data_IF_599157353200
#
_entry.id   IF_599157353200
#
_cell.length_a   1.000
_cell.length_b   1.000
_cell.length_c   1.000
_cell.angle_alpha   90.00
_cell.angle_beta   90.00
_cell.angle_gamma   90.00
#
_symmetry.space_group_name_H-M   'P 1'
#
loop_
_entity.id
_entity.type
_entity.pdbx_description
1 polymer ?
#
# COMPACT_ATOMS: atom_id res chain seq x y z
N UNK A 1 -42.69 -16.46 28.29
CA UNK A 1 -42.14 -15.11 28.24
C UNK A 1 -40.34 -15.24 28.29
N UNK A 2 -40.03 -15.89 29.22
CA UNK A 2 -38.55 -15.36 29.26
C UNK A 2 -37.96 -16.11 28.41
N UNK A 3 -37.98 -17.36 27.88
CA UNK A 3 -37.89 -17.89 26.23
C UNK A 3 -37.65 -17.28 25.21
N UNK A 4 -38.86 -16.71 24.95
CA UNK A 4 -38.83 -16.03 23.84
C UNK A 4 -37.81 -14.57 23.70
N UNK A 5 -37.45 -13.95 25.04
CA UNK A 5 -37.20 -12.81 25.08
C UNK A 5 -35.03 -13.78 24.79
N UNK A 6 -34.71 -14.39 25.62
CA UNK A 6 -33.66 -15.03 25.25
C UNK A 6 -32.89 -15.70 23.85
N UNK A 7 -33.90 -16.11 23.27
CA UNK A 7 -34.35 -16.44 22.00
C UNK A 7 -34.60 -15.17 21.62
N UNK A 8 -34.82 -13.90 21.76
CA UNK A 8 -34.52 -12.77 20.88
C UNK A 8 -33.17 -12.35 21.11
N UNK A 9 -32.66 -11.90 22.44
CA UNK A 9 -31.19 -12.01 22.19
C UNK A 9 -30.02 -12.49 21.87
N UNK A 10 -30.37 -14.31 21.55
CA UNK A 10 -29.19 -14.76 20.70
C UNK A 10 -29.49 -14.70 19.26
N UNK A 11 -30.94 -14.29 19.01
CA UNK A 11 -30.66 -13.84 17.59
C UNK A 11 -29.78 -12.32 17.03
N UNK A 12 -30.20 -11.50 18.19
CA UNK A 12 -29.37 -10.39 18.37
C UNK A 12 -27.96 -10.36 17.86
N UNK A 13 -27.14 -11.17 18.42
CA UNK A 13 -26.26 -11.71 19.20
C UNK A 13 -26.24 -12.07 17.86
N UNK A 14 -26.25 -13.18 17.16
CA UNK A 14 -26.08 -13.86 15.87
C UNK A 14 -25.91 -12.76 14.43
N UNK A 15 -26.58 -11.86 14.65
CA UNK A 15 -27.08 -10.71 13.48
C UNK A 15 -26.14 -9.62 13.74
N UNK A 16 -25.81 -9.37 14.37
CA UNK A 16 -24.71 -8.58 15.38
C UNK A 16 -22.85 -9.36 14.64
N UNK A 17 -23.03 -10.32 14.57
CA UNK A 17 -22.10 -10.56 14.52
C UNK A 17 -21.72 -11.32 13.44
N UNK A 18 -22.55 -11.87 12.03
CA UNK A 18 -22.86 -11.80 10.94
C UNK A 18 -22.28 -10.07 10.29
N UNK A 19 -22.55 -9.48 11.17
CA UNK A 19 -22.23 -8.32 10.17
C UNK A 19 -20.78 -7.71 10.19
N UNK A 20 -20.26 -8.24 11.53
CA UNK A 20 -19.10 -7.40 11.68
C UNK A 20 -18.13 -8.71 11.35
N UNK A 21 -18.15 -9.71 10.66
CA UNK A 21 -17.85 -10.51 9.84
C UNK A 21 -17.58 -10.24 8.52
N UNK A 22 -18.60 -9.53 7.99
CA UNK A 22 -19.05 -9.11 6.74
C UNK A 22 -18.01 -7.75 6.58
N UNK A 23 -17.95 -6.94 7.29
CA UNK A 23 -17.69 -5.62 7.77
C UNK A 23 -15.91 -5.61 7.63
N UNK A 24 -15.28 -6.81 8.57
CA UNK A 24 -13.88 -6.95 8.70
C UNK A 24 -13.09 -7.51 7.92
N UNK A 25 -14.28 -8.64 6.98
CA UNK A 25 -13.76 -9.16 5.65
C UNK A 25 -13.77 -8.48 4.52
N UNK A 26 -14.69 -7.36 4.59
CA UNK A 26 -14.40 -5.98 3.64
C UNK A 26 -13.06 -5.00 3.83
N UNK A 27 -13.15 -4.96 5.11
CA UNK A 27 -11.62 -3.99 4.81
C UNK A 27 -10.27 -4.79 5.10
N UNK A 28 -10.51 -6.27 5.11
CA UNK A 28 -9.53 -7.29 5.07
C UNK A 28 -8.69 -7.16 3.28
N UNK A 29 -9.99 -7.51 2.93
CA UNK A 29 -9.96 -7.56 1.27
C UNK A 29 -9.78 -6.59 0.56
N UNK A 30 -10.36 -5.11 0.71
CA UNK A 30 -9.89 -3.78 0.11
C UNK A 30 -8.42 -3.49 0.72
N UNK A 31 -8.03 -3.52 2.13
CA UNK A 31 -6.97 -3.26 2.18
C UNK A 31 -6.11 -4.33 1.48
N UNK A 32 -5.90 -5.42 1.17
CA UNK A 32 -5.42 -5.88 0.22
C UNK A 32 -4.97 -6.13 -1.14
N UNK A 33 -6.30 -5.76 -1.66
CA UNK A 33 -7.20 -5.35 -2.87
C UNK A 33 -5.96 -4.40 -3.88
N UNK A 34 -6.20 -2.80 -2.22
CA UNK A 34 -5.44 -1.43 -2.60
C UNK A 34 -3.82 -1.54 -3.17
N UNK A 35 -3.61 -2.55 -1.93
CA UNK A 35 -2.07 -3.23 -2.05
C UNK A 35 -1.48 -3.74 -3.26
N UNK A 36 -2.23 -4.96 -3.46
CA UNK A 36 -2.19 -5.89 -4.84
C UNK A 36 -2.39 -5.05 -6.22
N UNK A 37 -3.14 -3.73 -6.22
CA UNK A 37 -3.13 -2.99 -7.22
C UNK A 37 -2.23 -2.73 -7.33
N UNK A 38 -1.27 -1.30 -6.60
CA UNK A 38 -0.30 -0.95 -7.05
C UNK A 38 0.70 -2.04 -7.34
N UNK A 39 1.12 -2.99 -6.42
CA UNK A 39 2.15 -3.96 -7.25
C UNK A 39 2.19 -4.21 -8.87
N UNK A 40 0.27 -4.48 -9.04
CA UNK A 40 0.58 -4.85 -10.62
C UNK A 40 0.40 -3.50 -11.30
N UNK A 41 0.42 -2.47 -10.81
CA UNK A 41 1.00 -1.44 -11.66
C UNK A 41 2.32 -1.43 -11.84
N UNK A 42 2.91 -1.82 -10.22
CA UNK A 42 4.66 -1.04 -10.44
C UNK A 42 5.20 -2.55 -11.50
N UNK A 43 4.36 -3.81 -11.98
CA UNK A 43 4.60 -5.04 -12.41
C UNK A 43 4.68 -4.91 -13.88
N UNK A 44 2.98 -4.20 -14.13
CA UNK A 44 2.68 -3.78 -15.39
C UNK A 44 3.48 -2.68 -16.13
N UNK A 45 4.36 -1.67 -15.40
CA UNK A 45 5.02 -1.11 -16.09
C UNK A 45 6.45 -1.15 -16.09
N UNK A 46 6.82 -2.37 -15.44
CA UNK A 46 8.17 -2.83 -15.15
C UNK A 46 8.74 -2.20 -14.21
N UNK A 47 8.70 -2.01 -12.98
CA UNK A 47 8.85 -1.16 -11.76
C UNK A 47 8.54 0.36 -11.48
N UNK A 48 7.68 1.04 -12.69
CA UNK A 48 7.68 2.23 -12.74
C UNK A 48 6.43 2.02 -12.35
N UNK A 49 5.59 3.37 -11.43
CA UNK A 49 5.03 4.02 -11.00
C UNK A 49 3.45 4.32 -11.60
N UNK A 50 3.80 4.74 -13.01
CA UNK A 50 3.04 5.40 -13.86
C UNK A 50 2.55 7.05 -13.75
N UNK A 51 3.47 7.57 -13.25
CA UNK A 51 3.94 8.73 -12.63
C UNK A 51 5.71 9.46 -13.26
N UNK A 52 5.94 9.04 -14.32
CA UNK A 52 7.54 8.63 -15.03
C UNK A 52 7.04 9.59 -16.00
N UNK A 53 8.69 10.41 -16.08
CA UNK A 53 8.72 10.86 -17.32
C UNK A 53 10.39 10.36 -17.73
N UNK A 54 10.29 10.64 -18.84
CA UNK A 54 11.84 10.18 -19.76
C UNK A 54 12.50 11.28 -20.46
N UNK A 55 13.86 11.22 -19.76
CA UNK A 55 14.96 12.40 -20.85
C UNK A 55 16.33 11.20 -21.21
N UNK A 56 16.95 11.35 -22.48
CA UNK A 56 17.82 10.83 -22.83
C UNK A 56 18.68 12.06 -23.01
N UNK A 57 20.06 11.38 -22.66
CA UNK A 57 21.41 11.97 -22.66
C UNK A 57 22.54 11.03 -24.06
N UNK A 58 22.30 12.38 -25.37
CA UNK A 58 22.92 11.91 -26.12
C UNK A 58 24.90 12.22 -26.26
N UNK A 59 25.07 13.46 -25.58
CA UNK A 59 26.76 13.63 -25.21
C UNK A 59 26.81 14.20 -23.70
N UNK A 60 27.78 13.33 -23.00
CA UNK A 60 28.23 13.82 -21.51
C UNK A 60 29.17 13.94 -21.17
N UNK A 61 29.71 14.65 -21.03
CA UNK A 61 31.24 14.26 -20.24
C UNK A 61 31.04 13.47 -18.40
N UNK A 62 31.86 12.87 -17.74
CA UNK A 62 31.51 12.11 -17.01
C UNK A 62 30.97 13.08 -15.48
N UNK A 63 31.71 14.70 -15.57
CA UNK A 63 31.15 15.74 -15.03
C UNK A 63 29.58 16.19 -15.01
N UNK A 64 28.25 15.17 -15.63
CA UNK A 64 27.50 15.78 -15.94
C UNK A 64 26.66 15.19 -14.81
N UNK A 65 26.52 14.19 -14.37
CA UNK A 65 26.16 13.81 -13.05
C UNK A 65 26.37 13.88 -11.98
N UNK A 66 27.64 14.68 -11.49
CA UNK A 66 27.82 15.35 -10.72
C UNK A 66 27.58 16.37 -10.47
N UNK A 67 27.02 17.27 -11.60
CA UNK A 67 26.86 18.57 -11.65
C UNK A 67 24.99 18.74 -11.76
N UNK A 68 24.60 17.50 -11.82
CA UNK A 68 22.88 17.32 -12.55
C UNK A 68 22.74 16.79 -10.81
N UNK A 69 22.97 15.84 -10.75
CA UNK A 69 22.27 15.13 -9.47
C UNK A 69 22.38 16.49 -7.76
N UNK A 70 23.60 16.92 -7.40
CA UNK A 70 23.55 17.73 -6.02
C UNK A 70 22.53 18.61 -6.49
N UNK A 71 22.27 19.71 -7.97
CA UNK A 71 21.85 20.43 -8.47
C UNK A 71 20.31 20.25 -8.22
N UNK A 72 19.81 18.90 -8.79
CA UNK A 72 18.46 18.47 -9.18
C UNK A 72 18.02 18.16 -7.78
N UNK A 73 18.69 17.60 -6.82
CA UNK A 73 18.59 17.10 -5.50
C UNK A 73 17.81 18.41 -4.79
N UNK A 74 18.61 19.48 -4.24
CA UNK A 74 18.16 20.58 -3.46
C UNK A 74 16.90 20.97 -2.82
N UNK A 75 15.93 21.03 -4.09
CA UNK A 75 14.71 21.22 -3.79
C UNK A 75 13.60 19.86 -4.47
N UNK A 76 13.84 18.78 -4.71
CA UNK A 76 12.93 17.41 -4.97
C UNK A 76 13.17 16.82 -4.05
N UNK A 77 12.30 16.19 -3.98
CA UNK A 77 11.56 15.30 -2.69
C UNK A 77 10.56 13.96 -3.05
N UNK A 78 11.25 12.76 -2.60
CA UNK A 78 10.18 11.33 -2.98
C UNK A 78 10.61 11.17 -4.70
N UNK A 79 11.65 10.78 -5.71
CA UNK A 79 11.77 10.56 -6.74
C UNK A 79 12.85 9.30 -6.91
N UNK A 80 12.70 8.75 -7.85
CA UNK A 80 13.75 7.90 -8.03
C UNK A 80 14.25 8.08 -9.72
N UNK A 81 15.41 7.90 -9.77
CA UNK A 81 15.67 7.90 -11.50
C UNK A 81 16.43 6.50 -12.17
N UNK A 82 15.89 5.57 -12.86
CA UNK A 82 16.30 4.77 -13.29
C UNK A 82 16.90 4.04 -14.71
N UNK A 83 18.42 3.81 -14.83
CA UNK A 83 18.98 3.39 -16.22
C UNK A 83 18.60 2.33 -16.37
N UNK A 84 17.85 2.40 -17.47
CA UNK A 84 17.66 0.76 -18.30
C UNK A 84 18.86 0.48 -19.09
N UNK A 85 19.53 -0.68 -18.42
CA UNK A 85 20.64 -1.23 -19.35
C UNK A 85 20.54 -2.37 -20.45
N UNK A 86 20.72 -2.13 -21.68
CA UNK A 86 20.39 -2.99 -22.99
C UNK A 86 21.41 -4.50 -22.52
N UNK A 87 20.88 -5.59 -22.23
CA UNK A 87 20.63 -6.91 -22.36
C UNK A 87 20.14 -8.07 -22.67
N UNK A 88 21.02 -9.35 -23.19
CA UNK A 88 19.80 -9.86 -23.57
C UNK A 88 19.31 -10.97 -22.67
N UNK A 89 20.00 -11.09 -21.79
CA UNK A 89 19.39 -12.51 -20.86
C UNK A 89 18.88 -11.36 -19.88
N UNK A 90 19.05 -10.58 -19.08
CA UNK A 90 18.79 -9.49 -17.54
C UNK A 90 17.75 -8.41 -18.33
N UNK A 91 16.92 -7.84 -17.49
CA UNK A 91 16.77 -6.28 -17.05
C UNK A 91 17.08 -5.93 -16.29
N UNK A 92 18.03 -5.35 -16.44
CA UNK A 92 19.10 -4.60 -15.51
C UNK A 92 18.94 -3.13 -15.58
N UNK A 93 18.54 -2.52 -14.33
CA UNK A 93 18.58 -1.34 -14.28
C UNK A 93 19.58 -0.43 -13.19
N UNK A 94 20.02 0.29 -12.90
CA UNK A 94 21.20 1.05 -12.40
C UNK A 94 19.82 2.16 -11.72
N UNK A 95 20.03 2.19 -10.13
CA UNK A 95 18.70 2.98 -9.66
C UNK A 95 19.26 4.23 -8.60
N UNK A 96 19.22 4.85 -8.78
CA UNK A 96 19.03 6.04 -8.00
C UNK A 96 18.00 6.75 -7.61
N UNK A 97 18.19 6.62 -5.49
CA UNK A 97 16.72 7.10 -4.93
C UNK A 97 16.84 8.45 -4.05
N UNK A 98 15.80 8.98 -3.55
CA UNK A 98 15.93 10.29 -3.15
C UNK A 98 14.50 10.43 -2.33
N UNK A 99 14.55 10.59 -1.10
CA UNK A 99 13.45 10.29 -0.30
C UNK A 99 12.74 8.76 -0.28
N UNK A 100 11.67 9.11 -0.03
CA UNK A 100 10.53 7.79 0.33
C UNK A 100 9.69 8.11 -1.53
N UNK A 101 9.95 6.88 -1.89
CA UNK A 101 9.53 6.27 -3.05
C UNK A 101 8.95 4.62 -3.06
N UNK A 102 7.96 4.45 -4.14
CA UNK A 102 6.84 2.90 -3.74
C UNK A 102 8.58 1.70 -3.82
N UNK A 103 8.54 0.97 -2.84
CA UNK A 103 9.34 0.22 -3.12
C UNK A 103 8.17 -1.07 -3.54
N UNK A 104 9.28 -1.92 -4.77
CA UNK A 104 8.42 -3.56 -4.68
C UNK A 104 8.28 -4.34 -3.32
N UNK A 105 7.66 -5.07 -3.85
CA UNK A 105 7.60 -6.60 -2.78
C UNK A 105 8.74 -6.98 -2.22
N UNK A 106 9.23 -7.22 -0.66
CA UNK A 106 10.61 -7.60 -0.47
C UNK A 106 10.33 -9.05 -0.29
N UNK A 107 10.80 -9.92 -0.97
CA UNK A 107 10.90 -11.34 -0.28
C UNK A 107 11.99 -11.61 1.06
N UNK A 108 13.31 -10.96 1.24
CA UNK A 108 13.91 -10.70 2.18
C UNK A 108 15.06 -9.85 1.64
N UNK A 109 15.52 -8.75 2.78
CA UNK A 109 16.57 -7.96 2.76
C UNK A 109 15.86 -6.25 2.75
N UNK A 110 16.59 -5.48 2.21
CA UNK A 110 15.95 -4.17 2.19
C UNK A 110 16.09 -4.03 0.28
N UNK A 111 15.44 -2.83 0.55
CA UNK A 111 15.33 -2.14 -1.04
C UNK A 111 16.57 -1.06 -0.82
N UNK A 112 16.95 -0.11 -2.39
CA UNK A 112 17.59 0.88 -1.74
C UNK A 112 17.05 2.07 -1.26
N UNK A 113 18.28 2.83 -0.67
CA UNK A 113 17.93 4.43 -0.20
C UNK A 113 18.70 5.25 -0.91
N UNK A 114 18.78 6.51 -0.82
CA UNK A 114 19.95 7.33 -1.38
C UNK A 114 20.97 7.17 -0.71
N UNK A 115 21.66 6.83 0.17
CA UNK A 115 22.71 6.53 0.48
C UNK A 115 22.99 4.62 -0.49
N UNK A 116 22.57 3.77 -0.37
CA UNK A 116 23.27 2.68 -1.19
C UNK A 116 23.10 2.92 -2.59
N UNK A 117 22.07 3.72 -3.01
CA UNK A 117 21.95 3.93 -4.31
C UNK A 117 23.31 4.30 -4.85
N UNK A 118 24.32 5.43 -4.17
CA UNK A 118 25.08 6.00 -4.39
C UNK A 118 26.16 5.57 -3.96
N UNK A 119 26.57 4.43 -3.49
CA UNK A 119 27.66 3.54 -2.94
C UNK A 119 28.98 3.55 -3.51
N UNK A 120 29.98 3.40 -3.04
CA UNK A 120 31.26 3.23 -3.86
C UNK A 120 30.99 1.22 -4.02
N UNK A 121 30.56 0.86 -2.99
CA UNK A 121 30.64 -0.88 -3.09
C UNK A 121 29.69 -1.17 -3.70
N UNK A 122 29.78 -2.06 -4.63
CA UNK A 122 28.53 -2.65 -5.88
C UNK A 122 27.68 -3.19 -5.16
N UNK A 123 26.06 -2.87 -5.28
CA UNK A 123 25.03 -3.62 -4.26
C UNK A 123 24.21 -3.38 -5.75
N UNK A 124 23.35 -4.53 -4.86
CA UNK A 124 22.42 -5.17 -6.01
C UNK A 124 21.33 -5.57 -5.34
N UNK A 125 20.27 -5.53 -5.47
CA UNK A 125 18.27 -5.95 -5.45
C UNK A 125 17.90 -6.85 -6.33
N UNK A 126 17.68 -8.16 -6.42
CA UNK A 126 17.47 -9.12 -7.55
C UNK A 126 15.82 -9.31 -7.36
N UNK A 127 15.83 -9.95 -8.84
CA UNK A 127 14.01 -9.87 -8.96
C UNK A 127 14.19 -12.11 -8.21
N UNK A 128 13.21 -12.07 -8.22
CA UNK A 128 13.02 -13.73 -7.56
C UNK A 128 13.40 -14.99 -8.43
N UNK A 129 13.28 -14.78 -9.54
CA UNK A 129 13.96 -15.47 -10.39
C UNK A 129 14.78 -15.72 -10.87
N UNK A 130 15.73 -14.79 -10.40
CA UNK A 130 17.30 -14.77 -10.47
C UNK A 130 17.70 -15.36 -9.05
N UNK A 131 17.16 -15.70 -7.97
CA UNK A 131 17.66 -16.46 -6.97
C UNK A 131 18.60 -16.92 -6.59
N UNK A 132 18.90 -18.21 -7.69
CA UNK A 132 19.47 -19.61 -8.45
C UNK A 132 20.61 -19.33 -7.64
N UNK A 133 21.10 -17.93 -8.57
CA UNK A 133 22.17 -16.87 -9.28
C UNK A 133 23.22 -16.44 -8.06
N UNK A 134 22.64 -16.51 -7.22
CA UNK A 134 23.61 -16.07 -5.54
C UNK A 134 24.32 -16.96 -5.29
N UNK A 135 25.59 -16.21 -5.36
CA UNK A 135 26.55 -17.14 -4.07
C UNK A 135 27.04 -16.42 -3.05
N UNK A 136 26.74 -16.99 -1.83
CA UNK A 136 27.17 -17.40 -0.59
C UNK A 136 28.35 -16.94 -0.35
N UNK A 137 29.01 -15.84 0.45
CA UNK A 137 30.64 -16.20 1.05
C UNK A 137 30.67 -15.31 2.22
N UNK A 138 31.34 -16.07 3.35
CA UNK A 138 31.06 -15.44 4.67
C UNK A 138 30.28 -14.84 4.92
N UNK A 139 28.84 -15.25 5.08
CA UNK A 139 27.96 -15.03 5.46
C UNK A 139 26.95 -13.45 4.48
N UNK A 140 27.81 -13.38 3.61
CA UNK A 140 27.30 -12.44 2.94
C UNK A 140 26.76 -12.89 1.27
N UNK A 141 25.83 -12.47 0.45
CA UNK A 141 25.22 -13.04 -0.60
C UNK A 141 25.79 -11.80 -1.59
N UNK A 142 26.08 -12.78 -2.67
CA UNK A 142 26.98 -12.14 -3.86
C UNK A 142 26.01 -12.55 -4.98
N UNK A 143 26.11 -11.37 -5.74
CA UNK A 143 25.63 -12.18 -7.55
C UNK A 143 26.78 -10.75 -8.43
N UNK A 144 26.93 -11.91 -9.16
CA UNK A 144 28.42 -11.63 -10.41
C UNK A 144 27.33 -10.95 -11.93
N UNK A 145 28.11 -9.98 -12.24
CA UNK A 145 27.50 -9.07 -13.79
C UNK A 145 28.94 -8.68 -14.56
N UNK A 146 29.12 -9.46 -15.52
CA UNK A 146 30.11 -9.16 -15.92
C UNK A 146 31.54 -9.23 -15.07
N UNK A 147 32.29 -8.46 -15.33
CA UNK A 147 33.91 -8.32 -13.95
C UNK A 147 33.45 -7.76 -12.98
N UNK A 148 31.73 -7.43 -12.84
CA UNK A 148 31.82 -7.05 -11.48
C UNK A 148 31.05 -7.79 -10.08
N UNK A 149 31.22 -7.76 -8.97
CA UNK A 149 30.59 -8.83 -7.94
C UNK A 149 30.19 -7.55 -7.19
N UNK A 150 28.80 -7.69 -7.23
CA UNK A 150 27.73 -6.81 -6.12
C UNK A 150 27.49 -7.38 -4.84
N UNK A 151 27.11 -6.94 -3.92
CA UNK A 151 26.99 -7.21 -2.60
C UNK A 151 25.18 -7.19 -2.46
N UNK A 152 24.69 -8.55 -2.63
CA UNK A 152 23.32 -8.25 -2.56
C UNK A 152 22.59 -7.93 -1.41
N UNK A 153 22.23 -7.11 -1.26
CA UNK A 153 20.83 -6.10 -0.45
C UNK A 153 19.63 -6.51 -0.05
N UNK A 154 18.71 -7.32 -1.17
CA UNK A 154 17.48 -8.35 -1.10
C UNK A 154 17.16 -8.60 -2.38
N UNK A 155 16.22 -9.22 -1.76
CA UNK A 155 15.35 -9.98 -3.38
C UNK A 155 14.28 -9.42 -3.09
N UNK A 156 13.46 -8.96 -4.18
CA UNK A 156 11.76 -8.39 -4.69
C UNK A 156 11.39 -9.28 -5.66
N UNK A 157 10.03 -9.47 -5.07
CA UNK A 157 9.08 -10.23 -6.27
C UNK A 157 7.92 -10.54 -5.43
N UNK A 158 7.13 -11.34 -6.47
CA UNK A 158 5.68 -11.95 -5.95
C UNK A 158 5.72 -13.51 -5.91
N UNK A 159 5.00 -14.10 -5.22
CA UNK A 159 5.03 -15.51 -5.08
C UNK A 159 4.60 -16.08 -6.79
N UNK A 160 3.76 -14.92 -7.31
CA UNK A 160 3.11 -15.52 -9.27
C UNK A 160 4.11 -14.76 -9.54
N UNK A 161 4.19 -15.37 -11.23
CA UNK A 161 4.70 -15.05 -11.68
C UNK A 161 4.38 -13.26 -12.37
N UNK A 162 5.36 -12.46 -12.25
CA UNK A 162 5.67 -11.08 -12.38
C UNK A 162 6.55 -10.50 -12.80
N UNK A 163 6.65 -9.52 -13.80
CA UNK A 163 7.77 -8.72 -14.91
C UNK A 163 8.67 -8.39 -13.51
N UNK A 164 8.36 -8.03 -12.07
CA UNK A 164 9.22 -7.64 -11.20
C UNK A 164 10.17 -8.19 -10.84
N UNK A 165 9.83 -10.21 -10.83
CA UNK A 165 10.69 -10.98 -10.42
C UNK A 165 12.26 -11.21 -11.06
N UNK A 166 12.11 -10.68 -12.81
CA UNK A 166 12.90 -10.57 -13.48
C UNK A 166 13.73 -9.87 -13.65
N UNK A 167 13.12 -8.37 -13.04
CA UNK A 167 14.36 -7.16 -12.66
C UNK A 167 15.50 -7.71 -11.81
N UNK A 168 16.90 -7.12 -12.22
CA UNK A 168 17.68 -6.47 -11.90
C UNK A 168 17.90 -5.14 -11.27
N UNK A 169 18.02 -5.00 -10.41
CA UNK A 169 18.32 -3.33 -9.61
C UNK A 169 20.19 -3.48 -9.00
N UNK A 170 20.58 -2.42 -10.24
CA UNK A 170 22.11 -2.26 -9.30
C UNK A 170 22.20 -0.98 -8.89
N UNK A 171 23.11 -0.99 -8.27
CA UNK A 171 23.64 1.13 -7.53
C UNK A 171 23.61 1.69 -8.74
N UNK A 172 23.46 2.52 -8.83
CA UNK A 172 23.65 3.86 -9.72
C UNK A 172 24.96 4.11 -10.37
N UNK A 173 25.70 4.03 -9.46
CA UNK A 173 27.14 3.92 -9.77
C UNK A 173 27.75 3.38 -10.62
N UNK A 174 27.58 2.21 -10.19
CA UNK A 174 27.69 0.68 -10.90
C UNK A 174 27.08 1.08 -12.01
N UNK A 175 25.91 1.27 -12.08
CA UNK A 175 25.49 1.39 -13.56
C UNK A 175 25.54 2.27 -14.29
N UNK A 176 26.41 3.50 -14.27
CA UNK A 176 27.30 4.81 -15.12
C UNK A 176 28.15 3.96 -15.32
N UNK A 177 28.81 3.26 -14.42
CA UNK A 177 30.61 2.74 -14.70
C UNK A 177 30.37 1.68 -15.65
N UNK A 178 29.57 1.07 -15.67
CA UNK A 178 28.94 0.00 -16.77
C UNK A 178 28.65 0.70 -17.97
N UNK A 179 27.35 1.33 -18.11
CA UNK A 179 26.99 1.57 -19.34
C UNK A 179 27.00 3.05 -19.82
N UNK A 180 28.57 3.80 -18.92
CA UNK A 180 28.74 5.17 -19.39
C UNK A 180 27.21 5.81 -18.93
N UNK A 181 27.54 7.24 -19.09
CA UNK A 181 26.47 8.23 -18.89
C UNK A 181 25.74 8.17 -20.38
N UNK A 182 25.45 7.72 -21.23
CA UNK A 182 24.63 8.16 -22.25
C UNK A 182 23.86 7.41 -22.14
N UNK A 183 22.55 7.77 -22.55
CA UNK A 183 21.22 6.57 -22.55
C UNK A 183 20.24 7.24 -22.11
N UNK A 184 18.70 6.42 -22.23
CA UNK A 184 17.81 7.22 -21.84
C UNK A 184 17.81 6.90 -20.39
N UNK A 185 17.26 7.56 -19.24
CA UNK A 185 16.96 7.53 -18.35
C UNK A 185 15.15 7.84 -18.25
N UNK A 186 14.77 7.16 -16.82
CA UNK A 186 13.48 7.37 -16.53
C UNK A 186 13.45 8.00 -14.93
N UNK A 187 12.61 9.25 -14.90
CA UNK A 187 12.57 9.55 -13.61
C UNK A 187 10.96 9.08 -13.19
N UNK A 188 11.00 8.53 -12.41
CA UNK A 188 9.60 8.65 -11.26
C UNK A 188 9.20 9.18 -10.07
N UNK A 189 8.10 9.58 -9.53
CA UNK A 189 8.18 10.35 -8.36
C UNK A 189 6.68 9.53 -7.90
N UNK A 190 6.92 10.19 -6.84
CA UNK A 190 5.65 10.06 -5.57
C UNK A 190 4.24 10.25 -6.14
N UNK A 191 4.02 11.61 -6.76
CA UNK A 191 2.95 11.93 -7.94
C UNK A 191 2.62 12.52 -9.06
N UNK A 192 1.78 12.72 -9.61
CA UNK A 192 1.99 13.59 -11.40
C UNK A 192 2.15 14.84 -10.68
N UNK A 193 1.99 15.59 -9.51
CA UNK A 193 2.43 17.04 -9.59
C UNK A 193 3.88 17.02 -9.44
N UNK A 194 4.46 16.27 -8.39
CA UNK A 194 5.92 16.03 -8.36
C UNK A 194 6.66 15.70 -9.41
N UNK A 195 6.29 14.44 -10.18
CA UNK A 195 6.94 14.59 -11.85
C UNK A 195 6.95 15.78 -12.78
N UNK A 196 6.00 16.23 -12.85
CA UNK A 196 5.91 17.53 -13.87
C UNK A 196 6.81 18.47 -13.27
N UNK A 197 6.42 18.63 -11.84
CA UNK A 197 7.56 20.17 -11.24
C UNK A 197 8.88 19.74 -11.58
N UNK A 198 9.40 18.28 -11.24
CA UNK A 198 10.45 17.62 -11.50
C UNK A 198 10.93 17.63 -13.25
N UNK A 199 9.98 17.64 -14.02
CA UNK A 199 10.37 17.56 -15.38
C UNK A 199 10.60 18.63 -15.79
N UNK A 200 9.96 20.19 -15.50
CA UNK A 200 10.31 21.08 -16.11
C UNK A 200 11.05 22.32 -14.93
N UNK A 201 11.33 21.70 -14.04
CA UNK A 201 13.04 22.12 -13.54
C UNK A 201 13.94 21.72 -14.49
N UNK A 202 14.28 20.45 -14.24
CA UNK A 202 14.92 19.35 -15.02
C UNK A 202 15.10 20.27 -16.72
N UNK A 203 14.45 20.22 -16.93
CA UNK A 203 14.18 20.79 -18.76
C UNK A 203 15.14 22.24 -18.56
N UNK A 204 14.39 23.15 -17.76
CA UNK A 204 14.87 24.62 -16.98
C UNK A 204 17.14 24.51 -16.91
N UNK A 205 17.26 23.70 -16.36
CA UNK A 205 18.34 23.83 -15.82
C UNK A 205 19.32 23.05 -16.65
N UNK A 206 19.13 21.70 -17.77
CA UNK A 206 19.87 21.31 -18.75
C UNK A 206 19.27 22.21 -19.92
N UNK A 207 18.44 22.30 -20.71
CA UNK A 207 18.20 23.38 -21.63
C UNK A 207 19.11 24.74 -21.81
N UNK A 208 19.77 25.13 -20.67
CA UNK A 208 20.66 26.11 -20.63
C UNK A 208 22.06 25.79 -20.43
N UNK A 209 22.39 24.38 -20.70
CA UNK A 209 23.70 24.36 -20.53
C UNK A 209 24.18 22.84 -21.35
N UNK A 210 23.43 22.57 -22.77
CA UNK A 210 23.84 21.25 -23.54
C UNK A 210 22.92 21.25 -24.30
N UNK A 211 22.46 21.40 -25.59
CA UNK A 211 22.13 20.77 -26.61
C UNK A 211 21.91 18.95 -26.67
N UNK A 212 22.20 18.46 -25.45
CA UNK A 212 22.48 17.19 -25.81
C UNK A 212 21.78 16.37 -24.64
N UNK A 213 20.62 16.84 -24.33
CA UNK A 213 19.64 16.53 -23.48
C UNK A 213 18.49 16.90 -23.95
N UNK A 214 17.04 15.72 -24.34
CA UNK A 214 16.13 15.64 -24.59
C UNK A 214 14.70 15.90 -23.79
N UNK A 215 14.72 15.90 -23.31
CA UNK A 215 13.18 15.36 -22.23
C UNK A 215 12.07 15.11 -22.79
N UNK A 216 12.26 14.03 -22.96
CA UNK A 216 10.32 13.29 -23.87
C UNK A 216 9.35 13.49 -22.43
N UNK A 217 8.34 14.35 -22.15
CA UNK A 217 7.61 14.16 -21.35
C UNK A 217 6.55 12.70 -21.88
N UNK A 218 6.42 12.27 -20.67
CA UNK A 218 6.45 10.59 -20.74
C UNK A 218 4.47 11.65 -20.36
N UNK A 219 4.02 12.21 -20.58
CA UNK A 219 2.59 12.66 -20.56
C UNK A 219 1.84 12.48 -21.97
N UNK A 220 1.30 11.13 -22.59
CA UNK A 220 0.18 10.94 -22.90
C UNK A 220 -0.78 12.30 -22.72
N UNK A 221 -1.33 12.97 -23.46
CA UNK A 221 -2.25 13.83 -23.31
C UNK A 221 -3.66 13.18 -23.38
N UNK A 222 -3.66 12.02 -22.36
CA UNK A 222 -4.72 10.71 -22.84
C UNK A 222 -6.00 11.92 -22.00
N UNK A 223 -6.79 12.16 -22.68
CA UNK A 223 -8.09 12.71 -22.08
C UNK A 223 -8.49 12.43 -20.77
N UNK A 224 -9.19 13.26 -20.02
CA UNK A 224 -9.39 13.56 -18.59
C UNK A 224 -10.05 11.99 -18.23
N UNK A 225 -10.65 11.07 -18.89
CA UNK A 225 -11.80 10.26 -18.72
C UNK A 225 -10.64 8.96 -18.67
N UNK A 226 -9.43 8.94 -19.61
CA UNK A 226 -8.93 8.13 -19.21
C UNK A 226 -8.12 7.87 -18.48
N UNK A 227 -6.92 9.15 -17.94
CA UNK A 227 -6.89 9.83 -16.51
C UNK A 227 -7.40 9.31 -15.44
N UNK A 228 -8.75 9.56 -15.43
CA UNK A 228 -9.37 8.81 -14.53
C UNK A 228 -9.27 7.07 -13.99
N UNK A 229 -9.82 6.44 -15.27
CA UNK A 229 -9.45 4.66 -15.47
C UNK A 229 -7.82 4.78 -15.08
N UNK A 230 -7.19 5.39 -15.65
CA UNK A 230 -5.70 4.75 -15.60
C UNK A 230 -5.17 5.02 -13.79
N UNK A 231 -5.48 6.29 -13.16
CA UNK A 231 -5.41 6.50 -11.70
C UNK A 231 -6.23 5.64 -10.63
N UNK A 232 -6.68 4.62 -11.07
CA UNK A 232 -7.61 3.89 -10.55
C UNK A 232 -8.60 4.30 -9.62
N UNK A 233 -9.34 5.55 -9.45
CA UNK A 233 -10.23 6.58 -9.11
C UNK A 233 -11.39 5.80 -9.11
N UNK A 234 -11.55 5.20 -10.25
CA UNK A 234 -12.89 4.56 -10.03
C UNK A 234 -12.98 3.29 -9.30
N UNK A 235 -12.16 2.79 -9.51
CA UNK A 235 -11.52 1.64 -8.40
C UNK A 235 -11.77 1.82 -6.53
N UNK A 236 -10.74 2.67 -6.39
CA UNK A 236 -11.30 3.45 -5.36
C UNK A 236 -12.42 4.55 -4.43
N UNK A 237 -12.89 4.79 -5.38
CA UNK A 237 -14.71 5.40 -5.24
C UNK A 237 -15.58 3.83 -5.00
N UNK A 238 -15.59 2.89 -5.90
CA UNK A 238 -15.96 2.07 -5.25
C UNK A 238 -15.75 1.25 -4.15
N UNK A 239 -14.21 1.50 -3.61
CA UNK A 239 -13.90 0.69 -1.95
C UNK A 239 -14.76 1.77 -0.91
N UNK A 240 -14.70 2.98 -0.84
CA UNK A 240 -15.66 3.99 -0.43
C UNK A 240 -16.86 3.82 -0.49
N UNK A 241 -17.37 3.56 -1.65
CA UNK A 241 -18.91 3.57 -1.58
C UNK A 241 -19.28 1.92 -0.96
N UNK A 242 -18.45 0.90 -1.16
CA UNK A 242 -18.30 -0.41 -0.32
C UNK A 242 -18.70 -0.40 1.54
N UNK A 243 -17.29 0.52 1.25
CA UNK A 243 -17.02 0.80 2.98
C UNK A 243 -18.43 1.36 3.39
N UNK A 244 -18.87 2.22 3.06
CA UNK A 244 -19.98 3.12 3.50
C UNK A 244 -21.27 2.15 3.52
N UNK A 245 -21.09 1.77 2.18
CA UNK A 245 -22.82 0.68 2.83
C UNK A 245 -22.87 -0.48 3.69
N UNK A 246 -21.87 -0.81 4.05
CA UNK A 246 -21.26 -1.98 5.26
C UNK A 246 -21.23 -1.30 6.18
N UNK A 247 -21.06 -0.24 6.66
CA UNK A 247 -20.92 0.82 7.89
C UNK A 247 -22.44 0.95 8.28
N UNK A 248 -23.04 1.41 7.31
CA UNK A 248 -24.61 2.03 7.33
C UNK A 248 -25.46 0.50 7.57
N UNK A 249 -25.28 -0.79 7.25
CA UNK A 249 -25.97 -1.89 7.54
C UNK A 249 -25.14 -2.58 9.01
N UNK A 250 -24.08 -2.49 9.25
CA UNK A 250 -23.56 -2.45 10.48
C UNK A 250 -24.51 -1.34 12.12
N UNK A 251 -24.34 -0.55 11.61
CA UNK A 251 -25.03 0.87 11.85
C UNK A 251 -26.26 0.04 12.74
N UNK A 252 -27.41 -0.13 11.59
CA UNK A 252 -28.96 -0.58 11.60
C UNK A 252 -28.75 -1.75 11.96
N UNK A 253 -28.18 -2.55 12.00
CA UNK A 253 -27.63 -3.92 12.76
C UNK A 253 -27.72 -3.36 14.42
N UNK A 254 -26.51 -2.81 14.93
CA UNK A 254 -25.90 -2.31 15.98
C UNK A 254 -27.51 -1.76 17.02
N UNK A 255 -27.89 -0.75 16.17
CA UNK A 255 -29.08 -0.41 16.65
C UNK A 255 -30.69 -0.95 17.15
N UNK A 256 -30.67 -2.38 16.26
CA UNK A 256 -31.16 -3.46 16.33
C UNK A 256 -31.05 -4.20 17.32
N UNK A 257 -30.01 -4.74 17.61
CA UNK A 257 -29.12 -5.45 18.46
C UNK A 257 -29.43 -4.16 20.17
N UNK A 258 -29.16 -3.13 20.13
CA UNK A 258 -29.24 -2.41 21.27
C UNK A 258 -31.32 -2.06 21.73
N UNK A 259 -31.81 -1.95 20.49
CA UNK A 259 -33.36 -1.96 20.55
C UNK A 259 -34.03 -3.60 21.13
N UNK A 260 -33.03 -4.26 20.83
CA UNK A 260 -33.32 -5.89 21.78
C UNK A 260 -33.38 -6.03 23.06
N UNK A 261 -32.62 -5.37 23.54
CA UNK A 261 -32.31 -4.73 24.80
C UNK A 261 -32.10 -4.25 25.61
N UNK A 262 -33.28 -2.66 25.09
CA UNK A 262 -33.90 -2.20 25.91
C UNK A 262 -34.78 -2.55 27.49
N UNK A 263 -35.56 -3.27 27.62
CA UNK A 263 -35.75 -4.21 28.49
C UNK A 263 -35.06 -4.08 29.78
N UNK A 264 -33.74 -5.01 28.90
CA UNK A 264 -32.73 -5.16 30.56
C UNK A 264 -32.30 -3.84 30.45
N UNK A 265 -31.79 -3.03 29.72
CA UNK A 265 -31.45 -1.37 30.38
C UNK A 265 -32.30 -0.73 30.92
N UNK A 266 -33.94 -0.68 30.74
CA UNK A 266 -34.32 0.07 31.48
C UNK A 266 -34.69 -0.79 33.02
N UNK A 267 -34.78 -1.82 33.03
CA UNK A 267 -34.42 -2.36 34.22
C UNK A 267 -33.04 -2.64 35.54
N UNK A 268 -32.08 -2.36 34.17
CA UNK A 268 -30.89 -1.71 35.46
C UNK A 268 -31.00 0.10 35.62
N UNK A 269 -31.56 0.33 34.63
CA UNK A 269 -31.84 1.35 34.91
C UNK A 269 -32.76 2.28 36.17
N UNK A 270 -33.75 1.26 36.38
CA UNK A 270 -34.50 1.42 37.34
C UNK A 270 -33.74 0.93 38.96
N UNK A 271 -32.98 -0.17 38.80
CA UNK A 271 -32.27 -0.03 39.55
C UNK A 271 -30.80 0.42 40.05
N UNK A 272 -30.92 1.54 39.78
CA UNK A 272 -30.32 2.82 39.65
C UNK A 272 -29.04 2.71 39.24
N UNK A 273 -28.61 2.12 38.45
CA UNK A 273 -27.39 2.14 37.35
C UNK A 273 -27.32 3.39 37.25
N UNK A 274 -26.05 4.44 37.45
CA UNK A 274 -25.58 5.13 36.93
C UNK A 274 -25.05 4.89 35.49
N UNK A 275 -25.33 6.38 34.56
CA UNK A 275 -25.07 5.95 32.77
C UNK A 275 -23.94 5.36 32.55
N UNK A 276 -22.83 5.63 32.90
CA UNK A 276 -21.45 5.55 33.02
C UNK A 276 -21.55 3.99 33.06
N UNK A 277 -21.87 3.18 34.28
CA UNK A 277 -21.79 1.88 34.39
C UNK A 277 -22.76 1.08 33.18
N UNK A 278 -23.86 1.99 33.03
CA UNK A 278 -24.52 1.02 32.16
C UNK A 278 -24.14 1.17 30.65
N UNK A 279 -23.18 2.32 30.46
CA UNK A 279 -22.22 2.27 28.96
C UNK A 279 -21.31 0.95 28.95
N UNK A 280 -20.53 1.03 30.24
CA UNK A 280 -19.88 -0.17 30.34
C UNK A 280 -20.83 -1.58 30.05
N UNK A 281 -21.22 -1.86 30.42
CA UNK A 281 -21.85 -3.15 30.37
C UNK A 281 -22.57 -3.16 29.26
N UNK A 282 -22.79 -2.20 28.60
CA UNK A 282 -22.94 -2.32 27.10
C UNK A 282 -22.09 -2.78 26.71
N UNK A 283 -20.98 -1.77 26.92
CA UNK A 283 -19.68 -2.27 26.42
C UNK A 283 -18.79 -3.83 26.39
N UNK A 284 -18.79 -4.36 28.00
CA UNK A 284 -18.57 -5.51 27.81
C UNK A 284 -19.59 -6.85 27.68
N UNK A 285 -20.54 -6.33 26.89
CA UNK A 285 -21.71 -7.36 26.00
C UNK A 285 -21.62 -7.74 24.53
N UNK A 286 -20.91 -5.84 24.05
CA UNK A 286 -20.74 -5.76 22.54
C UNK A 286 -19.86 -6.05 22.13
N UNK A 287 -18.03 -5.69 23.23
CA UNK A 287 -17.37 -6.10 22.53
C UNK A 287 -16.60 -7.27 22.01
N UNK A 288 -16.95 -8.65 22.95
CA UNK A 288 -16.66 -10.15 22.56
C UNK A 288 -17.30 -10.89 21.30
N UNK A 289 -18.35 -9.61 21.31
CA UNK A 289 -19.35 -10.49 19.91
C UNK A 289 -18.33 -9.61 18.40
N UNK A 290 -18.03 -9.06 18.62
CA UNK A 290 -17.49 -7.85 17.55
C UNK A 290 -15.53 -8.56 17.47
N UNK A 291 -14.85 -8.64 18.54
CA UNK A 291 -13.76 -9.26 18.68
C UNK A 291 -13.88 -10.80 18.05
N UNK A 292 -14.81 -11.47 18.36
CA UNK A 292 -15.01 -13.22 18.00
C UNK A 292 -15.14 -12.97 16.50
N UNK A 293 -16.12 -12.01 15.74
CA UNK A 293 -16.33 -11.60 14.39
C UNK A 293 -14.89 -11.41 13.67
N UNK A 294 -14.53 -10.92 14.34
CA UNK A 294 -13.14 -10.10 13.51
C UNK A 294 -12.08 -11.34 13.58
N UNK A 295 -12.02 -11.90 14.38
CA UNK A 295 -11.18 -13.21 14.44
C UNK A 295 -11.95 -14.31 13.65
N UNK A 296 -12.83 -14.76 13.48
CA UNK A 296 -13.38 -15.48 12.59
C UNK A 296 -13.05 -14.62 10.94
N UNK A 297 -13.35 -13.32 10.73
CA UNK A 297 -13.06 -12.97 9.69
C UNK A 297 -11.88 -13.74 9.14
N UNK A 298 -10.27 -13.28 10.07
CA UNK A 298 -8.90 -13.59 9.69
C UNK A 298 -9.25 -14.93 9.14
N UNK A 299 -9.83 -16.00 10.10
CA UNK A 299 -9.78 -17.23 9.71
C UNK A 299 -10.01 -17.69 8.17
N UNK A 300 -11.30 -16.67 7.51
CA UNK A 300 -11.85 -17.19 6.46
C UNK A 300 -11.04 -16.29 5.33
N UNK A 301 -10.78 -15.23 5.67
CA UNK A 301 -9.52 -14.35 4.98
C UNK A 301 -8.05 -15.26 4.63
N UNK A 302 -7.57 -16.16 5.42
CA UNK A 302 -6.99 -16.46 5.42
C UNK A 302 -6.95 -18.18 4.46
N UNK A 303 -8.29 -18.99 4.56
CA UNK A 303 -8.66 -19.35 3.47
C UNK A 303 -8.94 -19.26 1.97
N UNK A 304 -9.76 -17.68 2.19
CA UNK A 304 -9.28 -17.00 0.69
C UNK A 304 -8.16 -17.57 0.17
N UNK A 305 -6.82 -16.50 1.00
CA UNK A 305 -5.99 -16.58 0.44
C UNK A 305 -5.12 -17.78 -0.75
N UNK A 306 -5.50 -19.15 0.82
CA UNK A 306 -4.96 -20.65 0.06
C UNK A 306 -5.61 -20.71 -0.86
N UNK A 307 -7.18 -20.45 -1.12
CA UNK A 307 -7.94 -20.75 -2.52
C UNK A 307 -7.68 -20.31 -3.84
N UNK A 308 -7.14 -18.78 -3.24
CA UNK A 308 -6.94 -17.56 -4.61
C UNK A 308 -5.62 -16.70 -4.36
N UNK A 309 -4.70 -17.69 -4.91
CA UNK A 309 -3.73 -17.59 -5.02
C UNK A 309 -3.08 -16.23 -5.64
N UNK A 310 -3.53 -15.32 -6.44
CA UNK A 310 -4.00 -14.04 -6.62
C UNK A 310 -3.98 -12.61 -5.61
N UNK A 311 -4.08 -13.25 -4.30
CA UNK A 311 -4.31 -12.31 -3.42
C UNK A 311 -3.73 -12.42 -1.84
N UNK A 312 -2.74 -11.94 -1.87
CA UNK A 312 -1.38 -11.73 -1.09
C UNK A 312 -2.03 -10.84 0.19
N UNK A 313 -2.43 -11.80 1.01
CA UNK A 313 -3.10 -11.02 2.67
C UNK A 313 -1.51 -10.71 3.09
N UNK A 314 -1.20 -9.41 3.49
CA UNK A 314 -0.06 -9.49 4.51
C UNK A 314 -1.00 -9.17 5.76
N UNK A 315 0.17 -9.26 6.94
CA UNK A 315 0.09 -9.38 8.50
C UNK A 315 -0.38 -7.40 9.07
N UNK A 316 0.11 -6.66 8.41
CA UNK A 316 -0.18 -5.38 8.13
C UNK A 316 -1.38 -4.69 7.66
N UNK A 317 -2.24 -5.84 6.73
CA UNK A 317 -3.30 -6.14 6.20
C UNK A 317 -4.40 -6.49 7.14
N UNK A 318 -4.26 -7.41 7.94
CA UNK A 318 -5.22 -7.43 9.30
C UNK A 318 -5.28 -6.72 10.11
N UNK A 319 -4.09 -6.08 10.39
CA UNK A 319 -3.55 -5.49 12.09
C UNK A 319 -4.86 -4.16 11.32
N UNK A 320 -4.29 -3.24 9.90
CA UNK A 320 -5.23 -2.37 9.68
C UNK A 320 -6.41 -2.29 9.51
N UNK A 321 -6.96 -3.62 9.24
CA UNK A 321 -8.69 -4.12 9.63
C UNK A 321 -8.64 -4.12 10.74
N UNK A 322 -8.15 -4.59 11.76
CA UNK A 322 -8.49 -4.43 12.97
C UNK A 322 -8.79 -2.92 13.48
N UNK A 323 -8.00 -2.26 13.97
CA UNK A 323 -8.19 -0.99 13.84
C UNK A 323 -9.19 -0.09 13.64
N UNK A 324 -9.41 -0.45 11.83
CA UNK A 324 -11.09 0.12 11.50
C UNK A 324 -12.15 -0.52 12.10
N UNK A 325 -12.37 -1.79 11.92
CA UNK A 325 -13.16 -2.54 12.41
C UNK A 325 -13.64 -2.29 13.82
N UNK A 326 -12.35 -2.47 14.83
CA UNK A 326 -13.01 -1.49 15.72
C UNK A 326 -13.12 -0.63 15.86
N UNK A 327 -12.29 0.24 15.57
CA UNK A 327 -12.59 1.85 15.68
C UNK A 327 -13.93 2.35 14.73
N UNK A 328 -14.42 1.47 14.19
CA UNK A 328 -16.23 1.82 13.55
C UNK A 328 -17.19 1.30 14.38
N UNK A 329 -16.68 0.28 15.14
CA UNK A 329 -17.45 -0.77 16.31
C UNK A 329 -17.78 0.27 17.41
N UNK A 330 -16.89 1.13 17.95
CA UNK A 330 -16.76 1.84 18.60
C UNK A 330 -17.60 3.44 18.57
N UNK A 331 -17.57 4.00 17.33
CA UNK A 331 -17.74 5.33 16.96
C UNK A 331 -19.58 4.84 16.85
N UNK A 332 -19.97 3.71 15.93
CA UNK A 332 -21.33 3.25 16.08
C UNK A 332 -22.19 2.82 16.99
N UNK A 333 -21.37 2.29 17.96
CA UNK A 333 -21.90 2.32 19.61
C UNK A 333 -22.24 3.50 20.57
N UNK A 334 -21.59 4.47 20.23
CA UNK A 334 -21.00 5.62 21.12
C UNK A 334 -21.77 6.78 20.43
N UNK A 335 -22.12 6.57 19.19
CA UNK A 335 -23.33 7.68 18.54
C UNK A 335 -24.72 7.44 18.80
N UNK A 336 -24.82 5.71 18.88
CA UNK A 336 -26.30 5.10 19.34
C UNK A 336 -26.61 5.30 20.53
N UNK A 337 -25.65 5.17 21.26
CA UNK A 337 -25.60 5.33 22.80
C UNK A 337 -26.01 6.99 22.95
N UNK A 338 -25.29 8.00 22.36
CA UNK A 338 -25.26 9.50 23.10
C UNK A 338 -27.04 9.44 22.26
N UNK A 339 -27.62 9.14 20.73
CA UNK A 339 -28.94 9.54 20.21
C UNK A 339 -29.80 8.81 20.97
N UNK A 340 -29.80 7.62 21.62
CA UNK A 340 -30.75 6.90 22.46
C UNK A 340 -31.38 7.41 23.62
N UNK A 341 -29.81 7.79 24.40
CA UNK A 341 -29.26 8.41 25.78
C UNK A 341 -30.94 10.12 25.47
N UNK A 342 -30.69 10.92 24.39
CA UNK A 342 -31.33 12.09 24.46
C UNK A 342 -32.66 11.85 24.01
N UNK A 343 -32.87 10.38 23.31
CA UNK A 343 -34.45 10.63 22.80
C UNK A 343 -34.80 9.78 24.36
N UNK A 344 -34.03 9.23 25.46
CA UNK A 344 -34.58 8.79 26.48
C UNK A 344 -35.06 9.69 27.69
N UNK A 345 -34.20 10.83 27.97
CA UNK A 345 -33.87 12.14 28.41
C UNK A 345 -35.56 12.74 27.97
N UNK A 346 -35.92 12.63 26.87
CA UNK A 346 -37.16 13.88 26.19
C UNK A 346 -38.56 12.75 26.53
N UNK A 347 -38.23 11.35 27.06
CA UNK A 347 -39.39 10.79 27.27
C UNK A 347 -40.09 11.05 28.88
N UNK A 348 -39.21 11.02 30.04
CA UNK A 348 -39.20 11.08 31.27
C UNK A 348 -39.62 12.97 31.31
#
# INVERSE_FOLDING_TARGET
MIDNIMKKISRGNGMLFASFVAVSLCFIIIASSVRNQRYNEMSRNGMYTGNETSFTIFEGNDDLWDRVIPNLSADWEDYAVFLPMEEEEFVIRGVYINGEVQTPPMIWGDYFTADTSLTSNPTVVLGADHQDKIQYENEKAYFSYGDTKFEVIGVMGLERESRVNNIILIDFNSALGINGIMGQYYLDAKSKGNIRFIGEDLERELSGKSDSVVIVPGYSDEGFLNEIIASGAIMNLLYVMIVVCFSLCTALVTKMWLEFRDKFFTALNLCGYGKGLMALEIFKKYYPVTLCAYLTSVVISLIIRVCISDITIFLTDILLAFILSAGLGLVILGVLYMVNFVLFTKKI
#
